data_IF_667294549327
#
_entry.id   IF_667294549327
#
_cell.length_a   1.000
_cell.length_b   1.000
_cell.length_c   1.000
_cell.angle_alpha   90.00
_cell.angle_beta   90.00
_cell.angle_gamma   90.00
#
_symmetry.space_group_name_H-M   'P 1'
#
loop_
_entity.id
_entity.type
_entity.pdbx_description
1 polymer ?
#
# COMPACT_ATOMS: atom_id res chain seq x y z
N UNK A 1 10.20 12.65 -21.89
CA UNK A 1 9.42 10.98 -22.27
C UNK A 1 8.43 10.70 -20.98
N UNK A 2 9.74 11.34 -19.81
CA UNK A 2 8.76 10.26 -18.55
C UNK A 2 7.88 11.42 -18.22
N UNK A 3 7.80 12.58 -18.50
CA UNK A 3 6.45 13.73 -18.26
C UNK A 3 5.25 13.08 -18.66
N UNK A 4 5.22 12.43 -20.54
CA UNK A 4 4.53 12.20 -20.93
C UNK A 4 3.80 10.75 -20.14
N UNK A 5 4.69 9.83 -19.75
CA UNK A 5 4.34 8.62 -19.44
C UNK A 5 3.14 8.90 -17.87
N UNK A 6 3.93 9.51 -17.45
CA UNK A 6 3.31 10.31 -15.83
C UNK A 6 1.87 10.68 -15.92
N UNK A 7 1.77 11.59 -17.27
CA UNK A 7 0.36 12.02 -17.87
C UNK A 7 -0.53 11.34 -18.33
N UNK A 8 0.01 10.27 -19.17
CA UNK A 8 -0.96 8.70 -19.31
C UNK A 8 -1.08 8.21 -18.24
N UNK A 9 -0.47 7.44 -16.83
CA UNK A 9 -0.57 7.22 -16.14
C UNK A 9 -1.52 7.11 -15.32
N UNK A 10 -1.78 8.97 -14.83
CA UNK A 10 -2.69 9.62 -14.84
C UNK A 10 -3.97 9.50 -15.20
N UNK A 11 -4.07 10.10 -16.20
CA UNK A 11 -5.19 9.64 -17.35
C UNK A 11 -5.90 8.45 -17.10
N UNK A 12 -5.21 7.40 -17.57
CA UNK A 12 -5.39 5.75 -17.34
C UNK A 12 -6.59 5.62 -15.73
N UNK A 13 -5.55 6.01 -14.66
CA UNK A 13 -5.78 5.75 -13.37
C UNK A 13 -6.95 6.90 -12.89
N UNK A 14 -7.40 8.01 -13.46
CA UNK A 14 -8.55 8.61 -13.44
C UNK A 14 -9.65 8.22 -14.41
N UNK A 15 -9.43 7.26 -15.43
CA UNK A 15 -10.48 6.72 -16.05
C UNK A 15 -11.22 5.51 -15.05
N UNK A 16 -9.85 4.51 -14.86
CA UNK A 16 -10.12 3.45 -13.87
C UNK A 16 -10.96 3.73 -12.73
N UNK A 17 -10.89 4.96 -12.06
CA UNK A 17 -11.13 5.59 -10.94
C UNK A 17 -12.99 5.52 -11.06
N UNK A 18 -13.35 6.34 -12.10
CA UNK A 18 -14.77 7.17 -12.41
C UNK A 18 -15.26 5.44 -13.30
N UNK A 19 -14.63 5.27 -13.54
CA UNK A 19 -15.21 3.71 -14.63
C UNK A 19 -16.01 2.84 -13.15
N UNK A 20 -14.62 2.12 -12.15
CA UNK A 20 -15.11 1.63 -11.37
C UNK A 20 -16.03 2.21 -9.97
N UNK A 21 -16.01 3.54 -10.19
CA UNK A 21 -17.06 4.37 -9.46
C UNK A 21 -18.33 3.92 -9.76
N UNK A 22 -18.40 3.95 -11.36
CA UNK A 22 -19.97 4.36 -11.65
C UNK A 22 -20.54 2.89 -11.82
N UNK A 23 -19.59 1.58 -11.99
CA UNK A 23 -20.09 0.20 -12.04
C UNK A 23 -20.51 -0.57 -10.37
N UNK A 24 -19.29 0.52 -9.72
CA UNK A 24 -20.19 -0.01 -8.03
C UNK A 24 -21.58 0.32 -7.64
N UNK A 25 -21.90 1.46 -8.37
CA UNK A 25 -23.28 2.25 -7.92
C UNK A 25 -24.20 1.43 -8.49
N UNK A 26 -23.95 0.47 -9.79
CA UNK A 26 -24.76 -0.43 -10.32
C UNK A 26 -24.69 -2.01 -9.21
N UNK A 27 -23.34 -2.54 -9.01
CA UNK A 27 -22.73 -3.31 -8.43
C UNK A 27 -22.15 -3.48 -7.14
N UNK A 28 -22.77 -2.89 -6.06
CA UNK A 28 -21.80 -2.46 -4.83
C UNK A 28 -21.52 -3.93 -4.52
N UNK A 29 -20.98 -5.36 -5.20
CA UNK A 29 -20.83 -6.86 -4.42
C UNK A 29 -19.67 -7.13 -5.78
N UNK A 30 -19.38 -6.22 -6.32
CA UNK A 30 -18.41 -6.69 -7.24
C UNK A 30 -16.94 -7.04 -6.59
N UNK A 31 -16.52 -6.86 -6.30
CA UNK A 31 -15.17 -7.49 -5.57
C UNK A 31 -13.95 -6.90 -5.90
N UNK A 32 -13.74 -7.71 -7.29
CA UNK A 32 -12.63 -7.04 -8.40
C UNK A 32 -13.01 -5.71 -8.83
N UNK A 33 -14.55 -5.08 -8.73
CA UNK A 33 -14.72 -3.61 -9.14
C UNK A 33 -13.78 -3.27 -8.03
N UNK A 34 -14.49 -3.30 -6.98
CA UNK A 34 -14.06 -2.34 -6.01
C UNK A 34 -12.44 -2.30 -5.53
N UNK A 35 -11.94 -3.56 -5.60
CA UNK A 35 -10.37 -3.81 -5.43
C UNK A 35 -9.57 -2.31 -7.03
N UNK A 36 -10.34 -2.79 -7.86
CA UNK A 36 -9.93 -1.95 -8.99
C UNK A 36 -9.87 -0.01 -8.82
N UNK A 37 -11.15 -0.10 -7.79
CA UNK A 37 -10.91 1.20 -7.84
C UNK A 37 -10.06 1.49 -6.54
N UNK A 38 -9.87 0.86 -5.32
CA UNK A 38 -8.50 0.85 -4.63
C UNK A 38 -7.53 1.18 -5.16
N UNK A 39 -7.40 0.56 -5.99
CA UNK A 39 -5.65 0.53 -6.81
C UNK A 39 -5.82 1.53 -7.48
N UNK A 40 -6.93 2.19 -7.90
CA UNK A 40 -6.32 3.64 -9.17
C UNK A 40 -6.33 4.88 -7.93
N UNK A 41 -7.22 4.80 -7.14
CA UNK A 41 -6.88 5.53 -5.57
C UNK A 41 -5.50 5.32 -5.26
N UNK A 42 -4.81 4.55 -4.80
CA UNK A 42 -3.54 4.05 -4.07
C UNK A 42 -2.30 4.65 -5.34
N UNK A 43 -2.35 4.31 -6.61
CA UNK A 43 -1.96 5.05 -7.79
C UNK A 43 -2.09 6.46 -7.90
N UNK A 44 -3.49 6.94 -8.09
CA UNK A 44 -3.62 8.43 -7.83
C UNK A 44 -2.73 8.99 -6.99
N UNK A 45 -2.80 8.51 -5.50
CA UNK A 45 -2.29 9.20 -4.81
C UNK A 45 -0.65 9.45 -4.70
N UNK A 46 0.18 8.78 -5.42
CA UNK A 46 1.91 8.86 -5.84
C UNK A 46 1.79 10.74 -6.42
N UNK A 47 0.83 11.06 -7.28
CA UNK A 47 0.85 12.33 -8.10
C UNK A 47 0.32 13.19 -6.95
N UNK A 48 -0.23 13.36 -6.15
CA UNK A 48 -0.59 14.11 -5.02
C UNK A 48 0.16 14.91 -3.84
N UNK A 49 0.18 15.90 -2.72
CA UNK A 49 0.83 16.37 -2.01
C UNK A 49 0.60 15.26 -0.75
N UNK A 50 1.74 15.15 0.26
CA UNK A 50 1.54 14.40 1.26
C UNK A 50 0.21 14.26 2.00
N UNK A 51 -0.50 15.26 2.52
CA UNK A 51 -2.14 15.49 2.81
C UNK A 51 -3.21 14.56 1.95
N UNK A 52 -2.80 14.88 0.58
CA UNK A 52 -4.28 14.60 0.19
C UNK A 52 -3.62 12.78 -0.58
N UNK A 53 -2.11 13.06 -0.58
CA UNK A 53 -1.87 11.24 -1.09
C UNK A 53 -2.54 10.07 0.08
N UNK A 54 -2.42 10.77 1.28
CA UNK A 54 -2.61 10.02 2.74
C UNK A 54 -4.28 10.05 2.53
N UNK A 55 -4.87 10.78 2.05
CA UNK A 55 -6.29 10.34 2.11
C UNK A 55 -6.87 9.68 0.96
N UNK A 56 -6.08 9.98 -0.02
CA UNK A 56 -6.43 8.83 -1.12
C UNK A 56 -5.97 7.39 -0.96
N UNK A 57 -4.94 7.26 -0.09
CA UNK A 57 -4.51 5.66 0.45
C UNK A 57 -5.51 5.16 1.32
N UNK A 58 -5.74 6.08 2.31
CA UNK A 58 -7.40 6.02 3.22
C UNK A 58 -8.41 5.47 2.92
N UNK A 59 -8.91 6.27 1.35
CA UNK A 59 -9.85 5.35 0.74
C UNK A 59 -9.67 4.43 -0.21
N UNK A 60 -8.78 3.86 -0.37
CA UNK A 60 -7.92 2.93 -1.14
C UNK A 60 -8.13 1.59 -0.29
N UNK A 61 -7.28 2.23 0.78
CA UNK A 61 -8.06 1.05 2.44
C UNK A 61 -8.83 0.44 2.12
N UNK A 62 -10.03 1.69 2.65
CA UNK A 62 -11.48 1.57 2.62
C UNK A 62 -11.87 0.64 1.73
N UNK A 63 -11.64 0.66 0.49
CA UNK A 63 -12.38 0.12 -0.53
C UNK A 63 -11.47 -1.36 -0.59
N UNK A 64 -10.31 -1.43 -0.23
CA UNK A 64 -9.98 -3.03 0.16
C UNK A 64 -10.73 -3.82 1.36
N UNK A 65 -10.66 -3.10 2.17
CA UNK A 65 -11.76 -3.85 2.94
C UNK A 65 -13.27 -4.00 2.70
N UNK A 66 -13.52 -3.43 2.04
CA UNK A 66 -14.97 -3.67 1.68
C UNK A 66 -14.67 -4.49 0.54
N UNK A 67 -13.98 -4.92 -0.36
CA UNK A 67 -13.76 -6.09 -1.25
C UNK A 67 -13.81 -7.31 -0.44
N UNK A 68 -13.20 -7.16 0.72
CA UNK A 68 -12.89 -8.32 2.03
C UNK A 68 -13.72 -8.92 2.40
N UNK A 69 -15.23 -7.86 2.76
CA UNK A 69 -16.11 -8.13 3.69
C UNK A 69 -17.31 -9.01 2.40
N UNK A 70 -17.20 -8.37 1.28
CA UNK A 70 -17.73 -9.51 -0.12
C UNK A 70 -16.76 -10.07 -0.50
N UNK A 71 -15.42 -10.78 -0.29
CA UNK A 71 -15.07 -11.84 -0.36
C UNK A 71 -13.69 -12.06 0.49
N UNK A 72 -13.97 -12.31 1.78
CA UNK A 72 -12.70 -12.48 2.50
C UNK A 72 -11.31 -13.51 2.16
N UNK A 73 -11.81 -13.95 1.10
CA UNK A 73 -10.50 -14.83 0.93
C UNK A 73 -9.81 -14.07 -0.25
N UNK A 74 -9.93 -13.15 -1.22
CA UNK A 74 -9.95 -12.69 -2.23
C UNK A 74 -8.30 -11.81 -1.73
N UNK A 75 -7.40 -12.69 -2.18
CA UNK A 75 -5.63 -12.14 -2.15
C UNK A 75 -5.26 -11.58 -2.85
N UNK A 76 -6.04 -11.07 -3.77
CA UNK A 76 -5.70 -9.54 -4.43
C UNK A 76 -5.56 -8.08 -3.46
N UNK A 77 -7.10 -8.46 -2.94
CA UNK A 77 -7.36 -7.45 -2.03
C UNK A 77 -6.56 -7.55 -0.94
N UNK A 78 -6.11 -8.41 -0.06
CA UNK A 78 -5.55 -8.61 1.06
C UNK A 78 -3.71 -8.50 0.28
N UNK A 79 -3.23 -8.43 -0.36
CA UNK A 79 -1.88 -8.23 -1.03
C UNK A 79 -1.66 -6.39 -1.61
N UNK A 80 -3.00 -5.99 -1.93
CA UNK A 80 -3.23 -4.71 -2.37
C UNK A 80 -3.62 -3.70 -0.62
N UNK A 81 -4.09 -4.28 0.04
CA UNK A 81 -4.07 -4.07 1.82
C UNK A 81 -2.63 -3.34 2.00
N UNK A 82 -1.60 -4.25 1.82
CA UNK A 82 -0.18 -4.64 2.59
C UNK A 82 0.17 -3.75 1.66
N UNK A 83 0.42 -3.29 0.19
CA UNK A 83 1.08 -1.97 -0.69
C UNK A 83 0.53 -1.03 0.08
N UNK A 84 -1.16 -0.84 0.16
CA UNK A 84 -1.28 0.71 0.44
C UNK A 84 -0.92 0.99 1.97
N UNK A 85 -1.10 0.53 2.71
CA UNK A 85 -0.30 0.26 3.96
C UNK A 85 1.00 0.85 4.14
N UNK A 86 1.88 -0.33 3.56
CA UNK A 86 3.17 0.04 3.15
C UNK A 86 3.36 1.62 2.47
N UNK A 87 2.69 2.25 1.50
CA UNK A 87 2.58 3.77 1.45
C UNK A 87 2.54 4.33 2.15
N UNK A 88 1.21 3.99 2.98
CA UNK A 88 0.73 4.95 4.30
C UNK A 88 2.14 4.92 5.02
N UNK A 89 2.29 3.80 5.47
CA UNK A 89 3.49 4.40 6.53
C UNK A 89 4.92 5.06 6.06
N UNK A 90 5.00 4.91 4.77
CA UNK A 90 6.50 5.62 4.24
C UNK A 90 5.82 7.70 4.41
N UNK A 91 4.56 7.46 4.36
CA UNK A 91 4.36 8.83 4.29
C UNK A 91 3.76 9.91 6.08
N UNK A 92 4.07 8.47 7.00
CA UNK A 92 3.94 8.92 7.77
C UNK A 92 4.82 9.30 9.20
N UNK A 93 5.65 10.26 9.14
CA UNK A 93 6.73 10.87 9.84
C UNK A 93 6.63 10.14 11.14
N UNK A 94 6.11 10.28 11.99
CA UNK A 94 6.08 9.46 13.14
C UNK A 94 6.69 8.10 13.80
N UNK A 95 7.65 7.49 13.55
CA UNK A 95 8.31 6.32 13.53
C UNK A 95 7.33 5.26 14.34
N UNK A 96 6.74 5.22 15.03
CA UNK A 96 6.15 4.26 15.93
C UNK A 96 4.58 3.73 15.22
N UNK A 97 4.04 5.00 14.79
CA UNK A 97 3.28 4.77 13.91
C UNK A 97 3.26 4.65 12.44
N UNK A 98 4.29 4.52 11.99
CA UNK A 98 4.88 4.55 10.71
C UNK A 98 4.96 2.90 10.63
N UNK A 99 5.74 2.24 11.80
CA UNK A 99 5.82 0.84 12.15
C UNK A 99 4.25 0.17 12.30
N UNK A 100 3.68 0.57 12.92
CA UNK A 100 2.60 -0.16 13.02
C UNK A 100 1.60 -0.64 11.23
N UNK A 101 1.90 0.63 10.73
CA UNK A 101 1.77 0.27 9.45
C UNK A 101 2.06 -1.04 8.69
N UNK A 102 3.80 -0.51 9.21
CA UNK A 102 4.26 -1.69 8.10
C UNK A 102 3.83 -3.36 9.15
N UNK A 103 3.49 -3.37 10.18
CA UNK A 103 3.62 -4.67 10.90
C UNK A 103 2.22 -4.96 10.03
N UNK A 104 1.02 -3.81 9.99
CA UNK A 104 0.06 -4.33 9.52
C UNK A 104 0.05 -5.16 7.99
N UNK A 105 1.15 -4.01 7.01
CA UNK A 105 1.65 -4.49 5.45
C UNK A 105 1.43 -5.76 5.76
N UNK A 106 2.57 -5.96 6.61
CA UNK A 106 3.11 -7.48 6.64
C UNK A 106 2.36 -8.90 6.68
N UNK A 107 1.28 -8.24 7.82
CA UNK A 107 -0.14 -9.32 8.15
C UNK A 107 -0.92 -9.73 7.01
N UNK A 108 -1.36 -9.02 6.13
CA UNK A 108 -1.82 -8.73 5.00
C UNK A 108 -1.55 -9.53 3.84
N UNK A 109 0.17 -9.46 3.88
CA UNK A 109 1.27 -10.06 2.70
C UNK A 109 1.41 -11.32 3.40
N UNK A 110 1.30 -12.16 4.30
CA UNK A 110 1.03 -12.89 4.95
C UNK A 110 0.17 -14.08 4.53
N UNK A 111 -1.42 -13.08 4.75
CA UNK A 111 -2.67 -13.29 4.54
C UNK A 111 -2.65 -13.76 3.04
N UNK A 112 -2.48 -12.84 2.15
CA UNK A 112 -2.45 -13.30 0.61
C UNK A 112 -1.27 -14.43 0.04
N UNK A 113 -0.33 -14.69 0.83
CA UNK A 113 0.78 -15.95 0.49
C UNK A 113 -0.51 -17.38 0.95
N UNK A 114 -0.86 -16.56 2.24
CA UNK A 114 -1.85 -18.21 2.84
C UNK A 114 -2.75 -18.44 1.72
N UNK A 115 -3.48 -17.80 1.27
CA UNK A 115 -4.31 -17.96 0.26
C UNK A 115 -4.17 -18.09 -0.99
N UNK A 116 -3.17 -17.61 -1.67
CA UNK A 116 -2.29 -18.34 -2.60
C UNK A 116 -0.58 -18.70 -2.43
N UNK A 117 -0.97 -19.61 -1.74
CA UNK A 117 0.80 -19.60 -1.99
C UNK A 117 2.20 -19.95 -3.01
N UNK A 118 0.76 -20.08 -4.29
CA UNK A 118 1.50 -20.19 -5.69
C UNK A 118 2.05 -18.84 -6.04
N UNK A 119 1.96 -18.15 -5.38
CA UNK A 119 1.99 -16.40 -6.07
C UNK A 119 3.50 -15.84 -5.58
N UNK A 120 4.05 -15.98 -6.70
CA UNK A 120 5.76 -15.06 -6.58
C UNK A 120 5.95 -14.00 -6.25
N UNK A 121 4.73 -12.89 -6.48
CA UNK A 121 4.82 -11.80 -6.15
C UNK A 121 4.08 -11.41 -4.45
N UNK A 122 3.48 -12.46 -4.01
CA UNK A 122 3.30 -12.08 -2.16
C UNK A 122 4.20 -12.56 -1.73
N UNK A 123 4.98 -13.85 -2.01
CA UNK A 123 6.34 -14.08 -1.65
C UNK A 123 7.33 -12.99 -1.54
N UNK A 124 7.13 -12.48 -2.78
CA UNK A 124 8.50 -11.04 -2.70
C UNK A 124 7.97 -9.91 -1.91
N UNK A 125 6.57 -9.87 -1.50
CA UNK A 125 6.34 -8.37 -0.73
C UNK A 125 6.12 -8.71 0.21
N UNK A 126 5.82 -9.99 0.93
CA UNK A 126 6.30 -10.26 2.01
C UNK A 126 7.46 -10.49 2.93
N UNK A 127 8.41 -10.79 2.21
CA UNK A 127 9.99 -10.72 2.22
C UNK A 127 10.23 -9.11 2.35
N UNK A 128 10.08 -8.39 1.66
CA UNK A 128 10.56 -7.05 1.43
C UNK A 128 10.14 -6.33 2.48
N UNK A 129 8.60 -7.31 2.83
CA UNK A 129 8.24 -5.94 4.24
C UNK A 129 8.94 -6.08 5.32
N UNK A 130 8.92 -7.61 5.38
CA UNK A 130 9.83 -7.88 6.77
C UNK A 130 11.43 -6.79 6.09
N UNK A 131 12.09 -6.80 5.26
CA UNK A 131 13.69 -6.58 5.40
C UNK A 131 12.88 -4.72 5.74
N UNK A 132 11.91 -4.19 5.29
CA UNK A 132 11.54 -2.53 5.88
C UNK A 132 11.68 -2.47 7.09
N UNK A 133 10.62 -3.82 7.99
CA UNK A 133 10.39 -3.27 9.32
C UNK A 133 11.54 -3.67 10.30
N UNK A 134 12.97 -4.77 9.72
CA UNK A 134 13.93 -4.94 9.99
C UNK A 134 14.73 -3.07 10.28
N UNK A 135 15.03 -2.64 9.00
CA UNK A 135 15.81 -1.53 8.46
C UNK A 135 15.06 -0.29 9.25
N UNK A 136 13.60 -0.59 9.79
CA UNK A 136 13.26 0.53 10.10
C UNK A 136 13.48 0.58 12.08
N UNK A 137 13.21 -1.00 12.53
CA UNK A 137 13.78 -0.51 13.76
C UNK A 137 14.79 -0.72 14.11
N UNK A 138 15.85 -0.93 13.03
CA UNK A 138 17.31 -0.26 13.30
C UNK A 138 17.87 0.77 13.29
N UNK A 139 17.08 1.80 12.13
CA UNK A 139 17.10 3.45 12.45
C UNK A 139 16.37 3.84 13.64
N UNK A 140 15.36 3.19 13.86
CA UNK A 140 14.54 3.93 15.68
C UNK A 140 15.55 3.55 17.27
N UNK A 141 16.40 2.51 16.69
CA UNK A 141 17.69 1.78 17.76
C UNK A 141 18.69 2.98 17.58
N UNK A 142 19.16 3.07 16.44
CA UNK A 142 20.57 4.25 16.02
C UNK A 142 20.19 5.62 17.04
N UNK A 143 19.08 5.79 16.55
CA UNK A 143 18.25 6.93 17.09
C UNK A 143 17.97 7.53 18.68
N UNK A 144 17.54 6.14 19.10
CA UNK A 144 17.40 6.16 20.46
C UNK A 144 18.63 6.10 21.40
N UNK A 145 19.34 5.36 20.98
CA UNK A 145 20.68 4.87 21.40
C UNK A 145 21.67 6.05 20.65
N UNK A 146 21.71 6.95 20.18
CA UNK A 146 22.42 8.21 19.67
C UNK A 146 23.63 7.66 19.08
N UNK A 147 23.64 6.55 18.12
CA UNK A 147 24.67 6.21 17.73
C UNK A 147 25.27 7.18 16.59
N UNK A 148 25.85 8.19 16.69
CA UNK A 148 26.74 9.03 15.71
C UNK A 148 27.49 8.83 15.14
N UNK A 149 27.37 8.30 13.38
CA UNK A 149 27.93 7.90 13.07
C UNK A 149 29.05 8.90 12.33
N UNK A 150 29.92 9.31 13.64
CA UNK A 150 31.34 10.24 13.53
C UNK A 150 32.40 9.23 13.77
N UNK A 151 32.56 8.44 12.57
CA UNK A 151 33.71 7.47 13.13
C UNK A 151 34.28 7.33 11.15
N UNK A 152 34.05 7.74 10.43
CA UNK A 152 34.64 7.69 8.98
C UNK A 152 35.04 8.59 8.00
N UNK A 153 36.33 9.50 8.72
CA UNK A 153 37.52 10.49 8.45
C UNK A 153 38.79 9.19 8.56
N UNK A 154 39.05 8.13 7.67
CA UNK A 154 40.32 8.05 7.31
C UNK A 154 40.60 8.18 5.71
#
# INVERSE_FOLDING_TARGET
MEMQSDFDRLFFFEHTRKTSEATYAKNPLDAGNIIKWGEALVELSQFQNVTDSKKMLQDGISKFEEALMVDPKKHDALWSLGNAHTSFAFLTPDQDEAKAYFDKASQYFEQAVDEDPGNDLYRKSLEVAAKVIFSYSSYALRDYYGIDNKGRSS
#
